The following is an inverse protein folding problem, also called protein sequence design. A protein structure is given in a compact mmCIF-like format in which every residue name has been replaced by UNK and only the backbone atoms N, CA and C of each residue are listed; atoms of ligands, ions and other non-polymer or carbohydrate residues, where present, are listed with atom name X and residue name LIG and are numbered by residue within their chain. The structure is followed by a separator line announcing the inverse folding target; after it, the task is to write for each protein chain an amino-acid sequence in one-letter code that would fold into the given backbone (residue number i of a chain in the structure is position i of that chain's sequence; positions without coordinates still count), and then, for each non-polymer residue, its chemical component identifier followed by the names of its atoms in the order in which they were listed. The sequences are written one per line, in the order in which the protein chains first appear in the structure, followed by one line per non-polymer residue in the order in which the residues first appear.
data_IF_796963673035
#
_entry.id   IF_796963673035
#
_cell.length_a   1.000
_cell.length_b   1.000
_cell.length_c   1.000
_cell.angle_alpha   90.00
_cell.angle_beta   90.00
_cell.angle_gamma   90.00
#
_symmetry.space_group_name_H-M   'P 1'
#
loop_
_entity.id
_entity.type
_entity.pdbx_description
1 polymer ?
#
# COMPACT_ATOMS: atom_id res chain seq x y z
N UNK A 1 29.97 -16.68 20.09
CA UNK A 1 28.77 -16.90 20.53
C UNK A 1 28.78 -16.35 21.75
N UNK A 2 27.43 -15.75 22.09
CA UNK A 2 27.52 -15.39 23.58
C UNK A 2 27.85 -15.93 24.71
N UNK A 3 28.76 -15.26 25.60
CA UNK A 3 29.15 -15.92 26.91
C UNK A 3 28.11 -16.38 27.74
N UNK A 4 26.30 -16.50 27.33
CA UNK A 4 25.29 -16.87 28.23
C UNK A 4 24.53 -16.54 27.04
N UNK A 5 23.37 -17.38 26.95
CA UNK A 5 22.72 -17.65 25.86
C UNK A 5 21.22 -16.38 26.36
N UNK A 6 21.42 -15.31 26.95
CA UNK A 6 20.57 -14.29 26.28
C UNK A 6 21.03 -13.24 25.27
N UNK A 7 19.90 -12.68 24.71
CA UNK A 7 19.57 -12.14 23.52
C UNK A 7 19.80 -10.92 23.88
N UNK A 8 20.07 -10.51 25.52
CA UNK A 8 19.97 -9.32 25.79
C UNK A 8 21.12 -8.79 26.61
N UNK A 9 21.39 -6.86 25.81
CA UNK A 9 23.09 -6.96 26.35
C UNK A 9 24.03 -7.18 26.06
N UNK A 10 23.40 -8.43 24.62
CA UNK A 10 25.08 -8.73 23.96
C UNK A 10 25.01 -8.40 22.74
N UNK A 11 26.10 -8.44 22.06
CA UNK A 11 26.60 -8.54 20.22
C UNK A 11 25.83 -9.45 20.07
N UNK A 12 25.00 -9.50 18.87
CA UNK A 12 24.17 -11.20 18.99
C UNK A 12 24.26 -10.93 16.93
N UNK A 13 24.33 -11.86 16.17
CA UNK A 13 24.36 -12.08 15.26
C UNK A 13 22.69 -11.92 14.84
N UNK A 14 22.59 -11.07 13.78
CA UNK A 14 20.87 -11.10 12.89
C UNK A 14 20.85 -12.45 12.39
N UNK A 15 19.33 -12.79 12.69
CA UNK A 15 19.03 -13.72 11.71
C UNK A 15 18.74 -13.05 10.23
N UNK A 16 18.40 -11.83 9.69
CA UNK A 16 18.06 -11.26 9.04
C UNK A 16 19.21 -10.40 8.08
N UNK A 17 20.48 -10.38 8.77
CA UNK A 17 21.68 -10.16 8.14
C UNK A 17 22.34 -10.31 7.04
N UNK A 18 22.68 -11.54 6.77
CA UNK A 18 23.25 -12.36 5.69
C UNK A 18 21.82 -11.86 4.32
N UNK A 19 20.90 -12.06 4.16
CA UNK A 19 20.51 -11.48 3.32
C UNK A 19 19.98 -9.67 2.62
N UNK A 20 19.67 -9.62 4.39
CA UNK A 20 19.51 -7.89 3.44
C UNK A 20 20.85 -7.33 3.36
N UNK A 21 22.70 -8.00 4.00
CA UNK A 21 23.43 -6.93 3.19
C UNK A 21 24.15 -7.69 2.34
N UNK A 22 23.47 -9.21 1.66
CA UNK A 22 23.96 -9.42 0.22
C UNK A 22 23.04 -8.67 -1.07
N UNK A 23 21.54 -8.69 -0.45
CA UNK A 23 20.79 -8.36 -1.88
C UNK A 23 19.92 -9.19 -1.74
N UNK A 24 20.09 -10.64 -1.57
CA UNK A 24 19.49 -11.94 -1.38
C UNK A 24 17.53 -11.93 -0.96
N UNK A 25 17.51 -10.55 0.29
CA UNK A 25 16.40 -10.55 0.25
C UNK A 25 15.52 -9.61 -0.40
N UNK A 26 14.32 -10.58 -0.04
CA UNK A 26 13.33 -9.74 -1.34
C UNK A 26 12.44 -8.55 -0.75
N UNK A 27 11.83 -7.31 -0.76
CA UNK A 27 10.48 -6.89 -0.55
C UNK A 27 9.27 -6.79 -1.66
N UNK A 28 8.97 -6.59 -1.18
CA UNK A 28 7.19 -6.46 -1.47
C UNK A 28 7.45 -5.57 -3.29
N UNK A 29 8.23 -5.11 -3.58
CA UNK A 29 8.64 -4.58 -4.86
C UNK A 29 9.58 -4.88 -5.80
N UNK A 30 10.05 -6.48 -4.96
CA UNK A 30 10.95 -7.24 -5.69
C UNK A 30 9.98 -8.74 -6.19
N UNK A 31 8.93 -8.44 -5.82
CA UNK A 31 8.05 -9.45 -6.21
C UNK A 31 7.69 -9.57 -7.60
N UNK A 32 7.77 -10.39 -8.93
CA UNK A 32 7.23 -9.93 -10.61
C UNK A 32 6.93 -11.22 -10.37
N UNK A 33 5.33 -11.13 -10.56
CA UNK A 33 4.38 -12.31 -10.86
C UNK A 33 3.84 -11.90 -12.01
N UNK A 34 3.39 -13.08 -13.01
CA UNK A 34 2.86 -13.05 -14.55
C UNK A 34 1.45 -12.16 -14.35
N UNK A 35 1.36 -11.14 -14.97
CA UNK A 35 -0.03 -10.94 -15.13
C UNK A 35 -0.04 -9.36 -13.82
N UNK A 36 1.10 -9.43 -13.43
CA UNK A 36 1.10 -8.17 -12.31
C UNK A 36 0.44 -6.78 -13.13
N UNK A 37 -0.17 -6.21 -12.21
CA UNK A 37 -0.34 -4.69 -12.76
C UNK A 37 0.02 -3.35 -12.16
N UNK A 38 0.63 -2.11 -12.31
CA UNK A 38 0.82 -1.12 -11.57
C UNK A 38 -0.41 -0.27 -11.52
N UNK A 39 -0.25 0.38 -10.12
CA UNK A 39 -1.05 1.58 -9.97
C UNK A 39 -0.73 2.68 -9.28
N UNK A 40 -1.26 3.86 -10.05
CA UNK A 40 -0.30 5.10 -9.91
C UNK A 40 -1.72 5.22 -8.77
N UNK A 41 -1.57 6.40 -8.09
CA UNK A 41 -2.50 7.30 -7.00
C UNK A 41 -2.62 8.54 -7.16
N UNK A 42 -3.58 8.88 -7.88
CA UNK A 42 -4.14 10.19 -7.89
C UNK A 42 -4.54 10.80 -6.56
N UNK A 43 -3.65 12.15 -6.22
CA UNK A 43 -3.87 12.51 -4.20
C UNK A 43 -4.26 13.65 -4.74
N UNK A 44 -5.04 14.77 -3.53
CA UNK A 44 -5.41 16.10 -3.67
C UNK A 44 -4.27 16.79 -4.03
N UNK A 45 -4.05 17.98 -4.16
CA UNK A 45 -2.95 19.12 -4.37
C UNK A 45 -3.61 20.14 -3.19
N UNK A 46 -4.27 19.76 -2.48
CA UNK A 46 -4.67 21.06 -1.14
C UNK A 46 -5.16 19.82 -0.17
N UNK A 47 -4.78 20.92 1.04
CA UNK A 47 -4.83 20.13 1.98
C UNK A 47 -6.58 20.10 2.66
N UNK A 48 -7.61 20.83 2.05
CA UNK A 48 -9.04 20.51 2.21
C UNK A 48 -9.76 21.15 1.53
N UNK A 49 -10.92 20.09 0.74
CA UNK A 49 -11.77 21.06 -0.30
C UNK A 49 -12.60 19.81 -0.51
N UNK A 50 -14.00 19.91 -0.86
CA UNK A 50 -14.86 19.26 -1.42
C UNK A 50 -14.43 18.98 -2.51
N UNK A 51 -14.50 17.47 -3.24
CA UNK A 51 -14.43 17.29 -4.43
C UNK A 51 -15.57 17.18 -5.22
N UNK A 52 -15.87 17.90 -5.75
CA UNK A 52 -16.56 18.49 -6.97
C UNK A 52 -16.94 18.15 -8.40
N UNK A 53 -16.40 17.37 -8.55
CA UNK A 53 -16.30 16.19 -10.18
C UNK A 53 -14.72 15.38 -10.02
N UNK A 54 -14.68 14.56 -10.78
CA UNK A 54 -13.59 13.73 -11.44
C UNK A 54 -13.70 13.55 -13.19
N UNK A 55 -12.65 14.05 -13.81
CA UNK A 55 -12.82 13.46 -15.57
C UNK A 55 -11.58 12.81 -15.36
N UNK A 56 -11.79 11.02 -15.61
CA UNK A 56 -10.65 10.02 -15.54
C UNK A 56 -11.28 10.19 -17.42
N UNK A 57 -11.70 10.44 -18.36
CA UNK A 57 -11.82 9.97 -19.49
C UNK A 57 -10.82 9.93 -20.55
N UNK A 58 -9.67 10.67 -20.71
CA UNK A 58 -8.46 10.50 -20.86
C UNK A 58 -7.46 9.56 -20.29
N UNK A 59 -7.46 9.62 -18.90
CA UNK A 59 -6.85 8.15 -18.64
C UNK A 59 -7.08 6.52 -19.06
N UNK A 60 -8.85 6.71 -18.90
CA UNK A 60 -9.26 5.47 -19.41
C UNK A 60 -8.35 5.36 -20.94
N UNK A 61 -8.92 6.16 -21.90
CA UNK A 61 -8.31 5.90 -23.45
C UNK A 61 -6.67 5.61 -23.28
N UNK A 62 -5.95 5.74 -22.27
CA UNK A 62 -4.51 6.00 -22.39
C UNK A 62 -4.03 4.05 -22.80
N UNK A 63 -3.44 4.12 -23.70
CA UNK A 63 -2.30 2.95 -24.03
C UNK A 63 -1.61 2.23 -22.74
N UNK A 64 -1.91 1.17 -22.18
CA UNK A 64 -1.80 0.04 -21.39
C UNK A 64 -2.56 0.35 -19.78
N UNK A 65 -4.02 1.61 -19.61
CA UNK A 65 -4.63 1.49 -18.56
C UNK A 65 -5.30 0.26 -18.79
N UNK A 66 -5.57 -0.64 -17.83
CA UNK A 66 -6.45 -1.35 -17.82
C UNK A 66 -7.65 -1.07 -17.01
N UNK A 67 -7.76 -0.06 -16.14
CA UNK A 67 -9.00 0.22 -15.14
C UNK A 67 -8.54 1.77 -14.17
N UNK A 68 -9.54 2.55 -14.31
CA UNK A 68 -9.10 3.71 -13.67
C UNK A 68 -10.74 3.56 -12.24
N UNK A 69 -10.52 3.60 -11.14
CA UNK A 69 -10.73 3.55 -10.11
C UNK A 69 -11.64 4.13 -9.13
N UNK A 70 -12.18 4.34 -8.76
CA UNK A 70 -13.75 6.01 -8.15
C UNK A 70 -13.82 5.49 -6.57
N UNK A 71 -13.79 5.91 -5.66
CA UNK A 71 -14.46 5.89 -4.51
C UNK A 71 -15.83 6.60 -4.62
N UNK A 72 -16.36 6.92 -5.57
CA UNK A 72 -17.67 7.13 -5.74
C UNK A 72 -18.33 5.73 -6.64
N UNK A 73 -17.31 4.68 -6.95
CA UNK A 73 -18.25 4.03 -8.42
C UNK A 73 -18.48 2.37 -6.83
N UNK A 74 -18.99 1.74 -7.71
CA UNK A 74 -18.71 0.21 -7.24
C UNK A 74 -18.08 -0.76 -8.40
N UNK A 75 -17.29 -0.16 -8.76
CA UNK A 75 -16.25 -0.72 -9.49
C UNK A 75 -14.85 -1.54 -9.12
N UNK A 76 -14.85 -1.27 -7.66
CA UNK A 76 -14.05 -2.67 -7.16
C UNK A 76 -14.97 -3.44 -5.98
N UNK A 77 -16.55 -3.30 -6.26
CA UNK A 77 -16.76 -3.96 -5.17
C UNK A 77 -16.49 -4.35 -4.28
N UNK A 78 -15.67 -3.54 -3.71
CA UNK A 78 -15.41 -3.20 -1.91
C UNK A 78 -16.44 -2.69 -1.41
N UNK A 79 -16.51 -3.22 0.49
CA UNK A 79 -17.11 -2.18 1.14
C UNK A 79 -16.28 -1.23 1.78
N UNK A 80 -17.31 -0.28 2.02
CA UNK A 80 -16.90 1.00 2.52
C UNK A 80 -15.67 0.54 4.00
N UNK A 81 -14.03 0.97 3.87
CA UNK A 81 -13.85 0.65 4.70
C UNK A 81 -13.36 1.32 5.72
N UNK A 82 -14.32 0.41 7.53
CA UNK A 82 -13.97 0.97 7.81
C UNK A 82 -13.01 1.38 9.08
N UNK A 83 -12.41 1.90 8.99
CA UNK A 83 -10.61 2.44 9.19
C UNK A 83 -10.45 2.04 10.74
N UNK A 84 -11.45 1.69 11.88
CA UNK A 84 -11.20 1.72 12.75
C UNK A 84 -12.53 1.06 13.57
N UNK A 85 -12.50 -0.51 13.80
CA UNK A 85 -13.50 -1.25 14.03
C UNK A 85 -14.44 -0.61 15.18
N UNK A 86 -13.44 -0.08 16.24
CA UNK A 86 -14.09 0.43 17.10
C UNK A 86 -14.65 2.13 17.40
N UNK A 87 -14.63 2.79 16.23
CA UNK A 87 -15.35 4.19 16.07
C UNK A 87 -16.60 4.23 15.43
N UNK A 88 -17.99 4.94 15.57
CA UNK A 88 -18.69 4.93 14.83
C UNK A 88 -18.77 5.03 13.53
N UNK A 89 -19.77 4.02 12.85
CA UNK A 89 -19.85 4.29 11.25
C UNK A 89 -19.98 6.03 10.69
N UNK A 90 -20.39 6.65 11.48
CA UNK A 90 -21.01 8.04 10.93
C UNK A 90 -19.48 8.94 11.29
N UNK A 91 -18.39 8.43 11.65
CA UNK A 91 -17.14 8.89 12.17
C UNK A 91 -15.84 8.21 11.16
N UNK A 92 -16.37 7.47 10.38
CA UNK A 92 -15.51 7.17 9.43
C UNK A 92 -15.25 8.46 8.43
N UNK A 93 -14.04 8.59 7.85
CA UNK A 93 -13.61 9.62 6.79
C UNK A 93 -14.08 9.17 5.76
N UNK A 94 -14.66 10.35 5.00
CA UNK A 94 -15.12 9.46 3.62
C UNK A 94 -14.15 9.05 2.73
#
# INVERSE_FOLDING_TARGET
MPASGSILGNAVKRLEDPTLLTGDGKYVDDLVEPGTLHVAFVRSTVAHANITSIDDSDARTMPGVVGVYRADGDDLGLPSLQQFQMMPEHLNRP
#
